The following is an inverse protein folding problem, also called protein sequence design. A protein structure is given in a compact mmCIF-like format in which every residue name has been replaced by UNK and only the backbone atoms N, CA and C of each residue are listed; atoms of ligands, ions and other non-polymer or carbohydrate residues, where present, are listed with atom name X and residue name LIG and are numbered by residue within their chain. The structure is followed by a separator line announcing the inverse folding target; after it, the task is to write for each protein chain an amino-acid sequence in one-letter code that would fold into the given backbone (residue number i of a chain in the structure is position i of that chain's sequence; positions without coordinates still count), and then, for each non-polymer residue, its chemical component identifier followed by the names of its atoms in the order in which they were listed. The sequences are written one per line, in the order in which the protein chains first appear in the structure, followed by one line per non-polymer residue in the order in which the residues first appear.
data_IF_112555655857
#
_entry.id   IF_112555655857
#
_cell.length_a   1.000
_cell.length_b   1.000
_cell.length_c   1.000
_cell.angle_alpha   90.00
_cell.angle_beta   90.00
_cell.angle_gamma   90.00
#
_symmetry.space_group_name_H-M   'P 1'
#
loop_
_entity.id
_entity.type
_entity.pdbx_description
1 polymer ?
#
# COMPACT_ATOMS: atom_id res chain seq x y z
N UNK A 1 3.64 17.57 21.29
CA UNK A 1 4.82 16.36 20.87
C UNK A 1 5.03 15.40 19.79
N UNK A 2 5.53 15.44 18.75
CA UNK A 2 5.69 15.14 17.51
C UNK A 2 5.49 13.17 17.91
N UNK A 3 5.93 13.05 18.83
CA UNK A 3 6.38 11.66 19.02
C UNK A 3 5.14 11.06 19.18
N UNK A 4 3.82 11.74 19.78
CA UNK A 4 2.51 10.68 19.73
C UNK A 4 1.95 10.68 19.16
N UNK A 5 1.87 11.96 17.89
CA UNK A 5 1.50 11.86 17.08
C UNK A 5 1.97 10.82 15.90
N UNK A 6 3.39 9.98 15.49
CA UNK A 6 4.06 9.42 14.93
C UNK A 6 3.60 8.15 15.88
N UNK A 7 3.57 8.14 16.67
CA UNK A 7 3.30 6.65 17.63
C UNK A 7 1.53 6.28 16.78
N UNK A 8 0.30 7.09 16.90
CA UNK A 8 -0.63 6.74 16.92
C UNK A 8 -0.56 6.50 14.90
N UNK A 9 0.34 7.41 14.38
CA UNK A 9 0.19 7.03 12.73
C UNK A 9 1.02 5.46 12.33
N UNK A 10 2.29 5.49 13.11
CA UNK A 10 2.86 3.95 13.04
C UNK A 10 1.99 3.00 13.73
N UNK A 11 0.78 2.93 14.38
CA UNK A 11 0.01 1.97 14.83
C UNK A 11 -1.72 2.09 13.62
N UNK A 12 -1.44 2.74 12.76
CA UNK A 12 -2.11 3.01 11.59
C UNK A 12 -1.72 2.02 10.76
N UNK A 13 -0.35 2.21 10.19
CA UNK A 13 0.25 1.21 9.61
C UNK A 13 1.44 0.15 10.07
N UNK A 14 0.79 -0.77 10.01
CA UNK A 14 1.59 -1.73 10.54
C UNK A 14 2.66 -2.39 9.80
N UNK A 15 2.46 -2.38 8.18
CA UNK A 15 3.03 -3.01 7.43
C UNK A 15 4.09 -2.05 6.94
N UNK A 16 4.24 -0.82 8.04
CA UNK A 16 5.76 -0.16 7.60
C UNK A 16 6.40 -0.53 8.76
N UNK A 17 7.71 -0.58 8.02
CA UNK A 17 8.66 -1.36 8.76
C UNK A 17 9.37 -0.19 9.66
N UNK A 18 9.77 -0.71 10.83
CA UNK A 18 10.29 0.12 12.40
C UNK A 18 11.51 0.88 11.82
N UNK A 19 11.25 2.20 11.99
CA UNK A 19 11.96 3.27 11.92
C UNK A 19 10.82 4.62 10.96
N UNK A 20 9.70 4.32 10.46
CA UNK A 20 9.10 5.21 9.55
C UNK A 20 9.01 6.04 9.89
N UNK A 21 9.35 6.99 9.69
CA UNK A 21 9.33 8.62 9.78
C UNK A 21 7.92 9.28 9.24
N UNK A 22 6.98 9.74 10.01
CA UNK A 22 6.12 10.27 10.13
C UNK A 22 5.79 11.70 9.93
N UNK A 23 5.98 13.29 8.72
CA UNK A 23 6.06 14.40 8.73
C UNK A 23 4.64 14.62 8.31
N UNK A 24 3.95 15.54 9.25
CA UNK A 24 2.96 16.31 8.75
C UNK A 24 3.11 17.51 8.46
N UNK A 25 2.52 18.03 7.57
CA UNK A 25 3.23 19.19 6.90
C UNK A 25 1.47 20.14 6.50
N UNK A 26 0.91 20.75 6.50
CA UNK A 26 0.49 22.01 5.67
C UNK A 26 -1.12 20.75 5.77
N UNK A 27 -1.35 20.14 6.55
CA UNK A 27 -2.60 18.61 6.12
C UNK A 27 -2.16 17.69 5.57
N UNK A 28 -0.70 17.98 4.91
CA UNK A 28 -0.60 16.52 4.07
C UNK A 28 0.28 15.47 5.25
N UNK A 29 0.27 14.55 4.88
CA UNK A 29 1.39 13.34 5.56
C UNK A 29 2.14 12.62 4.66
N UNK A 30 3.50 13.02 5.24
CA UNK A 30 4.48 12.32 3.96
C UNK A 30 4.97 11.56 5.36
N UNK A 31 4.96 10.06 4.26
CA UNK A 31 5.73 8.48 5.03
C UNK A 31 6.88 8.71 4.37
N UNK A 32 7.55 8.81 4.83
CA UNK A 32 9.18 8.23 4.51
C UNK A 32 9.74 6.93 5.80
N UNK A 33 9.90 5.93 4.35
CA UNK A 33 10.11 4.92 5.06
C UNK A 33 11.48 4.73 4.82
N UNK A 34 12.31 3.94 5.86
CA UNK A 34 13.79 3.81 6.15
C UNK A 34 14.33 2.57 5.45
N UNK A 35 15.09 2.66 4.71
CA UNK A 35 15.24 1.36 4.17
C UNK A 35 14.81 1.09 2.59
N UNK A 36 13.67 2.26 2.26
CA UNK A 36 13.88 2.31 0.84
C UNK A 36 15.07 3.37 0.10
N UNK A 37 16.24 3.31 0.47
CA UNK A 37 17.57 3.10 -0.14
C UNK A 37 17.14 3.18 -2.33
N UNK A 38 17.96 3.82 -2.93
CA UNK A 38 17.16 4.59 -4.22
C UNK A 38 17.49 2.65 -5.24
N UNK A 39 18.44 2.21 -4.57
CA UNK A 39 18.58 1.11 -5.39
C UNK A 39 17.44 -0.27 -5.16
N UNK A 40 16.71 -0.31 -3.64
CA UNK A 40 16.01 -0.77 -3.44
C UNK A 40 14.78 -0.47 -4.10
N UNK A 41 14.37 0.55 -4.20
CA UNK A 41 13.36 1.09 -5.27
C UNK A 41 13.18 0.91 -6.42
N UNK A 42 14.85 0.87 -7.14
CA UNK A 42 14.61 0.56 -8.59
C UNK A 42 14.70 -1.04 -8.74
N UNK A 43 15.35 -1.40 -8.07
CA UNK A 43 14.94 -3.17 -8.00
C UNK A 43 13.08 -3.77 -7.72
N UNK A 44 12.32 -3.40 -6.51
CA UNK A 44 11.18 -3.08 -6.83
C UNK A 44 10.13 -2.55 -7.72
N UNK A 45 10.56 -0.90 -8.61
CA UNK A 45 10.45 -1.31 -10.23
C UNK A 45 10.53 -1.84 -10.70
N UNK A 46 11.51 -2.90 -10.92
CA UNK A 46 11.96 -3.71 -12.01
C UNK A 46 11.02 -5.14 -11.98
N UNK A 47 11.05 -5.05 -10.37
CA UNK A 47 10.42 -6.51 -10.16
C UNK A 47 8.64 -6.21 -9.93
N UNK A 48 8.03 -5.18 -10.33
CA UNK A 48 6.70 -4.72 -10.29
C UNK A 48 6.25 -4.55 -11.89
N UNK A 49 7.21 -4.23 -13.09
CA UNK A 49 7.25 -3.99 -14.17
C UNK A 49 7.19 -5.65 -14.75
N UNK A 50 7.43 -6.90 -13.97
CA UNK A 50 7.94 -8.19 -14.33
C UNK A 50 6.35 -8.72 -13.74
N UNK A 51 5.99 -8.39 -12.33
CA UNK A 51 4.61 -8.94 -12.06
C UNK A 51 3.32 -7.94 -13.32
N UNK A 52 3.59 -7.32 -13.38
CA UNK A 52 2.51 -6.23 -14.68
C UNK A 52 2.29 -7.05 -15.52
N UNK A 53 3.53 -7.56 -16.57
CA UNK A 53 3.46 -8.53 -17.57
C UNK A 53 2.85 -9.90 -17.69
N UNK A 54 3.38 -10.56 -16.21
CA UNK A 54 2.77 -11.96 -15.83
C UNK A 54 1.15 -11.39 -15.66
N UNK A 55 0.82 -10.65 -15.15
CA UNK A 55 -0.60 -10.69 -14.52
C UNK A 55 -1.24 -10.26 -16.16
N UNK A 56 -0.55 -9.45 -16.67
CA UNK A 56 -1.25 -9.18 -18.38
C UNK A 56 -1.53 -10.03 -19.13
N UNK A 57 -0.74 -11.06 -19.06
CA UNK A 57 -0.60 -12.87 -19.24
C UNK A 57 -1.82 -13.50 -19.14
N UNK A 58 -2.35 -13.28 -18.13
CA UNK A 58 -3.10 -13.80 -17.44
C UNK A 58 -2.60 -15.22 -15.96
N UNK A 59 -1.15 -14.75 -15.83
CA UNK A 59 -0.54 -15.78 -15.20
C UNK A 59 -0.60 -15.19 -13.28
N UNK A 60 -1.83 -15.15 -12.91
CA UNK A 60 -2.00 -14.56 -11.76
C UNK A 60 -1.46 -14.72 -10.39
N UNK A 61 -1.53 -16.59 -10.28
CA UNK A 61 -0.40 -16.95 -9.45
C UNK A 61 0.78 -16.80 -9.55
N UNK A 62 1.49 -16.66 -10.61
CA UNK A 62 2.67 -16.76 -10.36
C UNK A 62 3.43 -14.83 -10.63
N UNK A 63 2.28 -13.56 -10.71
CA UNK A 63 2.62 -12.40 -10.44
C UNK A 63 2.44 -12.49 -8.88
N UNK A 64 1.02 -12.73 -8.13
CA UNK A 64 1.30 -12.41 -6.69
C UNK A 64 2.34 -12.61 -5.88
N UNK A 65 3.44 -13.54 -5.78
CA UNK A 65 4.50 -13.44 -4.97
C UNK A 65 5.59 -12.95 -5.62
N UNK A 66 5.65 -12.14 -6.44
CA UNK A 66 6.10 -11.23 -7.33
C UNK A 66 6.32 -9.10 -6.48
N UNK A 67 4.80 -9.49 -6.72
CA UNK A 67 3.82 -8.11 -5.70
C UNK A 67 4.50 -8.07 -4.12
N UNK A 68 3.94 -9.15 -4.21
CA UNK A 68 4.64 -9.71 -2.36
C UNK A 68 6.21 -8.78 -2.11
N UNK A 69 7.30 -9.91 -3.29
CA UNK A 69 8.52 -9.09 -2.75
C UNK A 69 8.64 -7.65 -3.14
N UNK A 70 7.89 -7.01 -4.25
CA UNK A 70 7.93 -5.56 -4.30
C UNK A 70 7.34 -4.37 -2.88
N UNK A 71 6.37 -5.43 -2.22
CA UNK A 71 5.95 -4.67 -1.25
C UNK A 71 6.76 -4.85 -0.19
N UNK A 72 7.74 -5.98 0.23
CA UNK A 72 8.74 -5.62 0.96
C UNK A 72 10.03 -5.08 0.52
N UNK A 73 10.19 -4.26 -0.38
CA UNK A 73 10.92 -3.74 -1.09
C UNK A 73 11.05 -2.18 -0.87
N UNK A 74 9.25 -2.17 -0.90
CA UNK A 74 8.87 -0.68 -0.95
C UNK A 74 7.43 -1.25 -0.49
N UNK A 75 6.86 -1.45 0.99
CA UNK A 75 5.79 -0.87 1.48
C UNK A 75 4.72 0.18 1.39
N UNK A 76 5.36 1.26 1.07
CA UNK A 76 4.33 2.11 0.93
C UNK A 76 4.23 2.42 -1.09
N UNK A 77 4.58 1.43 -1.69
CA UNK A 77 3.97 1.80 -3.38
C UNK A 77 2.97 0.88 -3.15
N UNK A 78 1.49 2.29 -3.68
CA UNK A 78 0.24 2.15 -3.76
C UNK A 78 0.24 1.19 -5.36
N UNK A 79 0.38 1.51 -5.95
CA UNK A 79 0.56 0.94 -7.58
C UNK A 79 0.50 -0.94 -7.10
N UNK A 80 1.84 -1.05 -6.61
CA UNK A 80 2.04 -2.45 -6.67
C UNK A 80 0.61 -3.04 -5.97
N UNK A 81 0.85 -2.88 -4.69
CA UNK A 81 -0.86 -3.06 -3.86
C UNK A 81 -1.92 -3.36 -4.59
N UNK A 82 -1.95 -2.28 -5.48
CA UNK A 82 -3.45 -1.69 -6.31
C UNK A 82 -3.22 -3.37 -6.83
N UNK A 83 -2.35 -3.52 -7.69
CA UNK A 83 -2.37 -4.65 -8.90
C UNK A 83 -2.25 -5.84 -8.01
N UNK A 84 -1.58 -5.79 -7.02
CA UNK A 84 -1.64 -7.48 -6.27
C UNK A 84 -3.44 -7.30 -5.69
N UNK A 85 -3.78 -6.73 -5.44
CA UNK A 85 -5.34 -6.52 -5.01
C UNK A 85 -6.28 -6.75 -6.05
N UNK A 86 -6.01 -6.78 -7.23
CA UNK A 86 -6.45 -7.38 -8.48
C UNK A 86 -6.36 -8.54 -8.97
N UNK A 87 -4.80 -8.78 -8.56
CA UNK A 87 -4.44 -10.42 -8.67
C UNK A 87 -4.77 -11.59 -7.93
N UNK A 88 -5.52 -11.20 -6.40
CA UNK A 88 -5.91 -11.88 -5.67
C UNK A 88 -7.20 -11.71 -5.96
N UNK A 89 -7.97 -11.08 -6.51
CA UNK A 89 -9.18 -10.77 -6.66
C UNK A 89 -9.59 -11.52 -8.08
N UNK A 90 -8.49 -11.97 -9.17
CA UNK A 90 -8.69 -12.75 -9.93
C UNK A 90 -8.78 -14.57 -9.82
N UNK A 91 -7.79 -14.21 -8.55
CA UNK A 91 -7.45 -15.70 -7.65
C UNK A 91 -8.64 -16.11 -7.17
N UNK A 92 -9.64 -15.22 -6.70
CA UNK A 92 -10.47 -15.49 -6.31
C UNK A 92 -10.29 -15.47 -4.72
N UNK A 93 -8.99 -14.79 -4.30
CA UNK A 93 -8.74 -14.61 -2.79
C UNK A 93 -9.29 -13.21 -2.33
N UNK A 94 -10.49 -13.10 -2.17
CA UNK A 94 -11.20 -11.84 -1.79
C UNK A 94 -11.12 -11.16 -0.66
N UNK A 95 -10.61 -11.79 0.45
CA UNK A 95 -10.14 -11.73 1.59
C UNK A 95 -9.54 -10.78 1.74
N UNK A 96 -7.93 -11.49 1.13
CA UNK A 96 -7.21 -10.86 0.83
C UNK A 96 -6.55 -9.69 0.28
N UNK A 97 -7.42 -9.69 -0.78
CA UNK A 97 -7.94 -8.04 -1.73
C UNK A 97 -8.42 -7.26 -0.82
N UNK A 98 -9.49 -7.58 0.16
CA UNK A 98 -10.10 -6.47 1.27
C UNK A 98 -8.78 -5.65 1.83
N UNK A 99 -8.06 -6.76 2.62
CA UNK A 99 -7.24 -6.42 3.22
C UNK A 99 -6.18 -5.37 2.33
N UNK A 100 -5.93 -5.67 1.45
CA UNK A 100 -4.55 -4.92 0.93
C UNK A 100 -5.23 -3.41 0.33
N UNK A 101 -7.05 -3.71 -0.28
CA UNK A 101 -7.55 -2.21 -0.14
C UNK A 101 -7.78 -1.43 0.65
N UNK A 102 -8.04 -2.07 2.32
CA UNK A 102 -8.41 -1.07 3.27
C UNK A 102 -7.02 -0.27 3.53
N UNK A 103 -5.97 -1.03 3.15
CA UNK A 103 -4.48 -0.37 3.58
C UNK A 103 -4.03 0.67 2.42
N UNK A 104 -4.67 0.53 1.24
CA UNK A 104 -4.09 1.55 0.25
C UNK A 104 -5.13 2.61 0.72
N UNK A 105 -6.69 2.54 1.13
CA UNK A 105 -7.33 3.49 1.78
C UNK A 105 -6.80 4.04 2.68
N UNK A 106 -5.84 3.54 3.74
CA UNK A 106 -5.25 4.38 4.39
C UNK A 106 -4.45 4.87 3.71
N UNK A 107 -3.33 4.69 2.99
CA UNK A 107 -2.36 5.15 2.52
C UNK A 107 -2.61 6.56 1.37
N UNK A 108 -3.32 6.36 0.86
CA UNK A 108 -4.25 7.09 0.27
C UNK A 108 -5.77 7.06 0.36
N UNK A 109 -6.26 8.45 0.91
CA UNK A 109 -8.11 8.38 1.21
C UNK A 109 -8.81 8.91 -0.40
N UNK A 110 -8.02 9.53 -1.24
CA UNK A 110 -8.15 9.90 -2.42
C UNK A 110 -8.14 9.14 -3.47
N UNK A 111 -7.11 8.27 -3.44
CA UNK A 111 -7.70 6.74 -4.51
C UNK A 111 -8.19 5.27 -4.36
N UNK A 112 -9.66 6.00 -3.89
CA UNK A 112 -10.50 5.05 -3.72
C UNK A 112 -10.79 4.48 -4.81
N UNK A 113 -11.02 3.64 -5.70
CA UNK A 113 -11.48 2.96 -6.76
C UNK A 113 -12.98 3.42 -6.73
N UNK A 114 -13.54 3.63 -8.01
CA UNK A 114 -15.01 4.13 -7.54
C UNK A 114 -16.35 3.01 -7.35
N UNK A 115 -15.29 1.46 -7.29
CA UNK A 115 -16.47 0.56 -7.42
C UNK A 115 -16.45 -0.17 -6.10
N UNK A 116 -15.59 0.51 -4.94
CA UNK A 116 -15.26 -0.08 -3.56
C UNK A 116 -15.97 0.40 -2.91
N UNK A 117 -17.45 -0.34 -2.58
CA UNK A 117 -18.50 0.19 -1.40
C UNK A 117 -17.85 -0.62 0.18
N UNK A 118 -16.70 0.25 0.41
CA UNK A 118 -16.62 0.22 1.67
C UNK A 118 -17.02 1.18 2.41
N UNK A 119 -17.36 0.93 3.50
CA UNK A 119 -18.11 1.45 4.28
C UNK A 119 -17.56 2.84 4.76
N UNK A 120 -18.59 4.01 4.71
CA UNK A 120 -18.34 5.43 5.01
C UNK A 120 -17.51 5.15 6.52
N UNK A 121 -16.25 5.15 6.62
CA UNK A 121 -15.74 5.45 7.89
C UNK A 121 -15.34 7.52 7.64
N UNK A 122 -16.68 7.30 9.02
CA UNK A 122 -17.16 8.51 9.09
C UNK A 122 -16.18 9.38 9.76
N UNK A 123 -14.78 9.57 9.09
CA UNK A 123 -13.79 10.97 9.66
C UNK A 123 -14.68 12.44 9.51
N UNK A 124 -16.20 12.32 10.02
CA UNK A 124 -16.42 13.61 9.82
C UNK A 124 -15.25 14.31 11.02
N UNK A 125 -14.90 15.19 10.87
CA UNK A 125 -14.81 16.45 12.01
C UNK A 125 -15.95 16.94 12.50
N UNK A 126 -16.20 16.48 13.79
CA UNK A 126 -17.07 17.23 14.31
C UNK A 126 -16.72 18.92 15.01
N UNK A 127 -17.43 19.88 14.69
CA UNK A 127 -17.35 21.35 14.89
C UNK A 127 -17.02 21.45 15.82
#
# INVERSE_FOLDING_TARGET
PTDVQNAKLAALFPFLPAGTTFTVADGSVTIEVPGAGMSGVTEAERLAAKADKRAQGGEFAKSKPIYEQVLQLNPAAIEPRRNLTMVCYKLGEFEEAKDHLIEILRLDPSNRPPNVVGCPNKLRPTP
#
